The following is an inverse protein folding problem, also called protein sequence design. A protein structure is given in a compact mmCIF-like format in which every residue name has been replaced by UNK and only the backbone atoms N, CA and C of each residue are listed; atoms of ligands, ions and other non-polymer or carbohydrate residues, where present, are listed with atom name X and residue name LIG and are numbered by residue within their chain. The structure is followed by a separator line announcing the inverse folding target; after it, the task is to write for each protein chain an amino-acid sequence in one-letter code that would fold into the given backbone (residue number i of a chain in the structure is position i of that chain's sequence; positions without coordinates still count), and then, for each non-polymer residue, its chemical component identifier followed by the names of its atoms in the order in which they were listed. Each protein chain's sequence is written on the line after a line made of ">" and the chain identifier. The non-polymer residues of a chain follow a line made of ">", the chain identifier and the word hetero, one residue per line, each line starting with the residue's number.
data_IF_485237218701
#
_entry.id   IF_485237218701
#
_cell.length_a   1.000
_cell.length_b   1.000
_cell.length_c   1.000
_cell.angle_alpha   90.00
_cell.angle_beta   90.00
_cell.angle_gamma   90.00
#
_symmetry.space_group_name_H-M   'P 1'
#
loop_
_entity.id
_entity.type
_entity.pdbx_description
1 polymer ?
#
# COMPACT_ATOMS: atom_id res chain seq x y z
N UNK A 1 -6.29 -8.27 -14.93
CA UNK A 1 -7.55 -7.19 -14.50
C UNK A 1 -7.88 -6.76 -13.58
N UNK A 2 -7.61 -5.41 -13.12
CA UNK A 2 -7.28 -4.65 -12.47
C UNK A 2 -8.86 -4.27 -11.90
N UNK A 3 -9.47 -4.14 -10.90
CA UNK A 3 -10.51 -3.55 -10.23
C UNK A 3 -10.21 -2.20 -9.82
N UNK A 4 -11.19 -1.07 -10.31
CA UNK A 4 -10.63 0.24 -10.70
C UNK A 4 -11.68 0.70 -9.71
N UNK A 5 -11.78 1.08 -8.11
CA UNK A 5 -12.41 2.02 -7.57
C UNK A 5 -12.52 3.11 -6.92
N UNK A 6 -13.04 4.15 -7.24
CA UNK A 6 -13.73 5.77 -7.05
C UNK A 6 -14.32 5.93 -5.62
N UNK A 7 -13.64 6.16 -4.43
CA UNK A 7 -14.61 6.70 -3.38
C UNK A 7 -15.43 8.18 -3.51
N UNK A 8 -16.53 8.32 -2.98
CA UNK A 8 -17.12 9.17 -2.71
C UNK A 8 -17.52 9.80 -1.44
N UNK A 9 -17.32 10.91 -1.29
CA UNK A 9 -17.87 11.26 0.39
C UNK A 9 -18.61 12.78 0.24
N UNK A 10 -20.10 12.60 -0.36
CA UNK A 10 -20.77 13.88 -0.59
C UNK A 10 -20.74 14.94 1.20
N UNK A 11 -19.54 15.85 0.99
CA UNK A 11 -19.39 16.43 1.60
C UNK A 11 -18.61 17.83 1.15
N UNK A 12 -18.96 19.36 0.51
CA UNK A 12 -18.38 20.09 0.20
C UNK A 12 -16.60 19.98 0.23
N UNK A 13 -16.49 20.23 -1.44
CA UNK A 13 -14.81 20.44 -1.64
C UNK A 13 -14.37 19.70 -1.95
N UNK A 14 -14.20 19.33 -2.87
CA UNK A 14 -13.09 18.42 -3.89
C UNK A 14 -11.95 17.95 -3.15
N UNK A 15 -11.93 16.20 -3.31
CA UNK A 15 -10.57 15.85 -3.49
C UNK A 15 -11.36 14.19 -3.67
N UNK A 16 -11.28 13.77 -4.57
CA UNK A 16 -11.31 12.19 -5.34
C UNK A 16 -10.21 11.62 -4.19
N UNK A 17 -10.73 10.38 -3.63
CA UNK A 17 -10.07 9.57 -2.85
C UNK A 17 -10.20 8.39 -3.89
N UNK A 18 -8.88 7.79 -4.47
CA UNK A 18 -8.76 6.56 -5.30
C UNK A 18 -8.39 5.17 -4.89
N UNK A 19 -9.03 4.23 -4.52
CA UNK A 19 -8.83 3.24 -3.61
C UNK A 19 -8.78 2.29 -4.78
N UNK A 20 -7.87 1.14 -4.59
CA UNK A 20 -7.32 0.22 -5.85
C UNK A 20 -7.77 -1.69 -5.07
N UNK A 21 -9.06 -1.75 -5.30
CA UNK A 21 -9.22 -3.06 -4.70
C UNK A 21 -8.56 -4.15 -5.74
N UNK A 22 -7.92 -5.77 -4.94
CA UNK A 22 -7.90 -6.59 -6.08
C UNK A 22 -9.03 -7.54 -5.30
N UNK A 23 -10.05 -7.96 -6.00
CA UNK A 23 -10.69 -9.16 -6.02
C UNK A 23 -10.34 -9.96 -6.62
N UNK A 24 -9.73 -11.10 -6.54
CA UNK A 24 -9.23 -12.26 -7.31
C UNK A 24 -11.04 -13.12 -7.70
N UNK A 25 -11.47 -12.54 -8.46
CA UNK A 25 -12.15 -13.51 -8.83
C UNK A 25 -11.21 -14.68 -9.44
N UNK A 26 -11.18 -15.88 -8.63
CA UNK A 26 -10.91 -17.18 -9.23
C UNK A 26 -11.83 -17.70 -10.13
N UNK A 27 -11.99 -16.86 -11.39
CA UNK A 27 -12.35 -17.68 -12.64
C UNK A 27 -11.62 -18.60 -13.33
N UNK A 28 -11.32 -19.48 -13.51
CA UNK A 28 -10.80 -21.01 -13.98
C UNK A 28 -11.47 -20.75 -14.84
N UNK A 29 -11.60 -20.06 -15.81
CA UNK A 29 -12.11 -20.47 -17.45
C UNK A 29 -11.08 -21.10 -18.13
N UNK A 30 -10.73 -22.58 -18.21
CA UNK A 30 -10.07 -23.41 -18.77
C UNK A 30 -10.86 -23.17 -20.25
N UNK A 31 -10.11 -23.09 -20.86
CA UNK A 31 -10.79 -22.83 -22.61
C UNK A 31 -11.82 -23.58 -22.71
N UNK A 32 -12.89 -23.17 -23.27
CA UNK A 32 -14.39 -23.62 -24.05
C UNK A 32 -14.48 -22.30 -24.56
N UNK A 33 -14.67 -22.33 -26.32
CA UNK A 33 -15.42 -21.93 -27.41
C UNK A 33 -16.37 -20.21 -26.48
N UNK A 34 -15.66 -19.08 -26.95
CA UNK A 34 -16.35 -17.95 -27.03
C UNK A 34 -18.10 -18.12 -27.95
N UNK A 35 -18.94 -17.80 -26.56
CA UNK A 35 -20.41 -17.27 -26.88
C UNK A 35 -20.17 -15.59 -26.48
N UNK A 36 -19.95 -14.86 -27.10
CA UNK A 36 -20.32 -13.45 -27.12
C UNK A 36 -21.09 -13.08 -26.70
N UNK A 37 -21.03 -13.23 -25.10
CA UNK A 37 -21.79 -12.25 -24.47
C UNK A 37 -22.16 -10.67 -24.28
N UNK A 38 -23.20 -10.04 -25.34
CA UNK A 38 -22.96 -8.60 -25.24
C UNK A 38 -23.23 -7.91 -24.22
N UNK A 39 -22.21 -7.57 -23.21
CA UNK A 39 -22.41 -6.54 -21.94
C UNK A 39 -23.21 -5.30 -22.58
N UNK A 40 -24.75 -5.43 -22.29
CA UNK A 40 -25.23 -4.09 -22.22
C UNK A 40 -24.70 -2.83 -21.05
N UNK A 41 -24.33 -1.67 -21.68
CA UNK A 41 -24.13 -0.97 -20.38
C UNK A 41 -25.35 -0.70 -19.96
N UNK A 42 -25.93 -1.10 -18.29
CA UNK A 42 -26.64 -0.88 -17.46
C UNK A 42 -26.68 0.40 -16.53
N UNK A 43 -27.40 1.67 -17.59
CA UNK A 43 -27.56 3.10 -16.84
C UNK A 43 -28.26 3.03 -16.21
N UNK A 44 -28.52 2.07 -15.18
CA UNK A 44 -29.68 2.44 -14.01
C UNK A 44 -28.76 3.52 -12.99
N UNK A 45 -29.71 4.46 -13.32
CA UNK A 45 -29.32 5.51 -11.87
C UNK A 45 -30.32 5.40 -10.76
N UNK A 46 -30.00 4.11 -9.95
CA UNK A 46 -30.51 3.63 -8.58
C UNK A 46 -30.49 4.93 -7.37
N UNK A 47 -31.68 5.88 -7.30
CA UNK A 47 -31.42 6.51 -6.27
C UNK A 47 -31.09 6.31 -5.26
N UNK A 48 -29.96 7.21 -4.38
CA UNK A 48 -29.13 7.15 -3.43
C UNK A 48 -30.19 7.21 -2.32
N UNK A 49 -29.79 6.23 -1.37
CA UNK A 49 -30.37 5.78 0.17
C UNK A 49 -29.52 6.83 1.02
N UNK A 50 -30.29 7.50 1.22
CA UNK A 50 -29.52 8.72 2.41
C UNK A 50 -28.91 7.82 3.85
N UNK A 51 -29.62 6.38 4.04
CA UNK A 51 -28.91 6.19 5.18
C UNK A 51 -28.10 4.86 5.22
N UNK A 52 -27.76 4.67 3.98
CA UNK A 52 -26.39 3.55 3.98
C UNK A 52 -25.35 3.80 4.33
N UNK A 53 -24.83 5.26 4.59
CA UNK A 53 -23.13 5.61 5.00
C UNK A 53 -22.77 5.24 6.50
N UNK A 54 -21.95 4.04 6.73
CA UNK A 54 -21.29 3.36 8.23
C UNK A 54 -20.33 4.12 7.37
N UNK A 55 -20.17 5.32 8.63
CA UNK A 55 -19.38 6.31 9.15
C UNK A 55 -19.31 6.46 10.44
N UNK A 56 -17.47 5.80 10.57
CA UNK A 56 -17.23 6.03 12.24
C UNK A 56 -16.12 7.11 12.43
N UNK A 57 -16.88 8.06 13.19
CA UNK A 57 -16.28 9.20 12.87
C UNK A 57 -15.19 8.91 14.11
N UNK A 58 -13.69 9.64 13.74
CA UNK A 58 -13.28 9.73 15.27
C UNK A 58 -13.83 11.02 16.14
N UNK A 59 -13.92 10.71 17.34
CA UNK A 59 -14.36 11.15 18.79
C UNK A 59 -13.89 10.97 19.73
N UNK A 60 -13.26 11.99 20.22
CA UNK A 60 -12.40 11.85 21.30
C UNK A 60 -11.30 11.30 20.93
N UNK A 61 -10.41 11.35 20.26
CA UNK A 61 -9.17 10.38 19.39
C UNK A 61 -9.50 9.24 19.72
N UNK A 62 -10.82 8.52 19.14
CA UNK A 62 -11.49 7.30 19.46
C UNK A 62 -12.48 6.89 18.01
N UNK A 63 -12.13 5.14 17.73
CA UNK A 63 -13.13 4.98 16.75
C UNK A 63 -13.68 4.14 17.53
N UNK A 64 -15.04 4.08 17.84
CA UNK A 64 -16.05 3.31 18.35
C UNK A 64 -16.53 2.29 17.33
N UNK A 65 -15.97 1.10 17.14
CA UNK A 65 -16.95 -0.26 16.80
C UNK A 65 -17.47 -1.08 17.60
N UNK A 66 -19.11 -1.37 17.32
CA UNK A 66 -19.38 -2.44 17.65
C UNK A 66 -19.82 -3.77 17.00
N UNK A 67 -18.36 -4.88 17.13
CA UNK A 67 -18.29 -6.14 16.02
C UNK A 67 -19.36 -6.79 16.36
N UNK A 68 -20.40 -6.84 17.54
CA UNK A 68 -21.45 -7.54 18.06
C UNK A 68 -23.00 -6.77 17.25
N UNK A 69 -22.76 -6.15 16.48
CA UNK A 69 -23.64 -5.30 15.43
C UNK A 69 -23.37 -5.14 14.24
N UNK A 70 -23.30 -6.12 12.95
CA UNK A 70 -23.40 -6.37 12.13
C UNK A 70 -23.70 -5.38 11.33
N UNK A 71 -23.29 -4.64 10.38
CA UNK A 71 -24.12 -3.41 9.39
C UNK A 71 -24.37 -4.00 8.15
N UNK A 72 -25.06 -3.43 7.85
CA UNK A 72 -25.63 -4.19 6.10
C UNK A 72 -24.66 -3.01 5.38
N UNK A 73 -24.00 -3.56 4.70
CA UNK A 73 -23.51 -2.35 3.54
C UNK A 73 -23.07 -3.16 2.36
N UNK A 74 -23.20 -2.02 1.38
CA UNK A 74 -23.36 -2.28 -0.11
C UNK A 74 -21.50 -1.61 -0.56
N UNK A 75 -21.20 -2.42 -1.62
CA UNK A 75 -20.16 -2.11 -2.39
C UNK A 75 -20.40 -0.15 -2.86
N UNK A 76 -21.62 0.30 -2.96
CA UNK A 76 -21.89 1.40 -3.60
C UNK A 76 -22.44 2.57 -2.81
N UNK A 77 -22.07 1.80 -1.18
CA UNK A 77 -22.05 2.96 -0.10
C UNK A 77 -20.92 3.24 0.11
N UNK A 78 -19.42 2.56 -0.47
CA UNK A 78 -18.49 3.18 -0.38
C UNK A 78 -17.48 3.85 -1.73
N UNK A 79 -17.90 3.26 -2.96
CA UNK A 79 -17.50 3.56 -4.67
C UNK A 79 -18.48 3.61 -5.06
N UNK A 80 -17.99 5.42 -5.49
CA UNK A 80 -19.05 6.19 -6.48
C UNK A 80 -19.22 5.57 -7.88
N UNK A 81 -17.73 4.67 -8.05
CA UNK A 81 -17.98 4.04 -9.41
C UNK A 81 -16.81 3.48 -9.33
N UNK A 82 -17.33 1.92 -10.33
CA UNK A 82 -16.49 0.65 -10.21
C UNK A 82 -16.11 0.51 -11.91
N UNK A 83 -14.82 0.11 -12.04
CA UNK A 83 -14.01 0.23 -13.32
C UNK A 83 -13.54 -1.11 -13.24
N UNK A 84 -13.92 -2.13 -14.55
CA UNK A 84 -12.94 -2.94 -15.15
C UNK A 84 -11.28 -2.53 -16.25
N UNK A 85 -10.30 -3.22 -15.55
CA UNK A 85 -9.26 -2.35 -16.50
C UNK A 85 -8.59 -3.52 -16.85
N UNK A 86 -9.19 -4.33 -18.30
CA UNK A 86 -7.99 -6.12 -18.74
C UNK A 86 -6.72 -4.96 -18.72
N UNK A 87 -5.68 -5.74 -18.39
CA UNK A 87 -4.50 -5.62 -18.65
C UNK A 87 -3.99 -6.27 -19.91
N UNK A 88 -2.87 -6.07 -20.21
CA UNK A 88 -2.54 -6.57 -21.76
C UNK A 88 -1.49 -7.34 -21.15
N UNK A 89 -2.01 -8.72 -21.80
CA UNK A 89 -1.19 -10.04 -21.45
C UNK A 89 -0.47 -10.71 -22.44
N UNK A 90 0.56 -10.91 -22.35
CA UNK A 90 1.55 -12.16 -23.23
C UNK A 90 2.49 -12.92 -22.21
N UNK A 91 2.94 -13.69 -23.04
CA UNK A 91 4.27 -14.59 -22.01
C UNK A 91 5.47 -13.96 -21.39
N UNK A 92 5.48 -12.76 -21.88
CA UNK A 92 6.57 -12.06 -21.46
C UNK A 92 6.21 -11.06 -20.55
N UNK A 93 4.89 -10.76 -20.00
CA UNK A 93 4.43 -9.86 -19.07
C UNK A 93 3.12 -10.33 -18.45
N UNK A 94 3.51 -11.53 -17.91
CA UNK A 94 2.24 -12.00 -16.97
C UNK A 94 2.77 -11.64 -15.93
N UNK A 95 1.90 -11.43 -15.16
CA UNK A 95 1.71 -11.16 -13.67
C UNK A 95 1.79 -12.13 -12.92
N UNK A 96 2.79 -12.43 -12.29
CA UNK A 96 2.13 -14.07 -11.32
C UNK A 96 1.77 -13.36 -10.06
N UNK A 97 2.10 -12.87 -8.85
CA UNK A 97 1.16 -12.34 -7.86
C UNK A 97 1.87 -10.85 -7.80
N UNK A 98 0.29 -10.39 -7.58
CA UNK A 98 0.21 -8.80 -7.38
C UNK A 98 0.32 -8.19 -5.98
N UNK A 99 1.52 -8.04 -5.50
CA UNK A 99 1.67 -7.69 -4.12
C UNK A 99 1.40 -6.10 -4.09
N UNK A 100 1.76 -5.15 -4.92
CA UNK A 100 0.84 -3.84 -4.48
C UNK A 100 0.95 -3.05 -5.78
N UNK A 101 -0.06 -2.17 -5.88
CA UNK A 101 -0.69 -1.53 -7.19
C UNK A 101 -0.92 -0.20 -6.37
N UNK A 102 0.45 0.65 -6.95
CA UNK A 102 -0.12 2.03 -7.01
C UNK A 102 -0.58 2.82 -8.58
N UNK A 103 -1.29 3.81 -8.08
CA UNK A 103 -1.79 4.26 -9.17
C UNK A 103 -1.25 6.26 -9.41
N UNK A 104 -0.26 6.65 -10.48
CA UNK A 104 -0.07 7.71 -10.38
C UNK A 104 0.32 7.89 -11.70
N UNK A 105 0.14 9.31 -11.85
CA UNK A 105 0.28 10.28 -13.14
C UNK A 105 -0.51 9.30 -14.02
N UNK A 106 -1.62 8.84 -14.53
CA UNK A 106 -2.52 7.83 -15.68
C UNK A 106 -1.80 6.49 -15.62
N UNK A 107 -1.10 5.84 -14.89
CA UNK A 107 -0.35 4.49 -15.04
C UNK A 107 -0.58 3.92 -13.95
N UNK A 108 -0.56 3.23 -13.90
CA UNK A 108 -0.28 1.54 -12.77
C UNK A 108 0.79 0.86 -12.79
N UNK A 109 1.40 0.97 -11.65
CA UNK A 109 2.64 0.80 -11.04
C UNK A 109 2.34 -0.69 -10.07
N UNK A 110 2.96 -1.86 -10.84
CA UNK A 110 2.39 -3.26 -10.50
C UNK A 110 3.35 -3.93 -9.99
N UNK A 111 3.70 -4.20 -8.62
CA UNK A 111 4.85 -4.91 -8.42
C UNK A 111 4.30 -6.23 -8.15
N UNK A 112 4.90 -7.54 -9.13
CA UNK A 112 4.76 -8.58 -9.20
C UNK A 112 6.12 -9.31 -8.25
N UNK A 113 5.23 -10.18 -7.24
CA UNK A 113 6.42 -10.56 -5.94
C UNK A 113 6.61 -11.67 -6.68
N UNK A 114 6.13 -12.54 -7.53
CA UNK A 114 6.73 -13.59 -7.70
C UNK A 114 8.02 -13.61 -8.56
N UNK A 115 7.98 -12.67 -9.65
CA UNK A 115 9.12 -12.24 -10.52
C UNK A 115 9.90 -10.99 -10.19
N UNK A 116 9.88 -10.55 -8.78
CA UNK A 116 10.47 -9.45 -8.09
C UNK A 116 10.62 -8.38 -9.54
N UNK A 117 9.23 -8.12 -9.79
CA UNK A 117 9.16 -6.97 -11.15
C UNK A 117 8.26 -5.88 -11.07
N UNK A 118 8.63 -5.10 -11.37
CA UNK A 118 7.37 -3.43 -11.50
C UNK A 118 6.96 -3.42 -12.81
N UNK A 119 5.73 -4.01 -13.21
CA UNK A 119 4.92 -3.84 -14.61
C UNK A 119 4.24 -2.29 -14.61
N UNK A 120 4.63 -1.55 -15.71
CA UNK A 120 3.70 -0.53 -15.43
C UNK A 120 3.29 -0.27 -16.76
N UNK A 121 1.66 0.15 -16.22
CA UNK A 121 0.30 0.03 -17.47
C UNK A 121 -0.08 1.39 -17.63
N UNK A 122 -0.28 2.30 -18.97
CA UNK A 122 -1.49 2.97 -19.04
C UNK A 122 -2.58 3.09 -18.04
N UNK A 123 -3.49 3.98 -17.93
CA UNK A 123 -4.72 3.89 -17.51
C UNK A 123 -5.72 3.18 -18.21
N UNK A 124 -5.59 2.46 -19.43
CA UNK A 124 -6.69 1.72 -20.20
C UNK A 124 -5.96 0.20 -20.22
N UNK A 125 -4.92 -0.18 -19.35
CA UNK A 125 -4.15 -1.50 -19.55
C UNK A 125 -3.44 -1.90 -20.23
N UNK A 126 -2.87 -0.93 -21.43
CA UNK A 126 -1.86 -1.03 -22.37
C UNK A 126 -0.65 -1.60 -21.11
N UNK A 127 0.31 -2.25 -21.91
CA UNK A 127 1.84 -2.30 -21.23
C UNK A 127 2.70 -1.39 -21.46
N UNK A 128 3.36 -0.62 -20.95
CA UNK A 128 4.27 0.33 -21.41
C UNK A 128 5.85 -0.38 -21.07
N UNK A 129 5.76 -0.55 -19.74
CA UNK A 129 7.40 -1.06 -19.45
C UNK A 129 7.37 -2.25 -18.16
N UNK A 130 8.81 -2.47 -18.10
CA UNK A 130 8.49 -3.29 -16.37
C UNK A 130 10.05 -3.17 -16.10
N UNK A 131 10.25 -3.11 -15.00
CA UNK A 131 11.68 -2.92 -14.07
C UNK A 131 11.84 -4.41 -13.48
N UNK A 132 12.97 -5.21 -13.77
CA UNK A 132 12.84 -6.30 -13.43
C UNK A 132 14.87 -6.49 -13.39
N UNK A 133 14.92 -5.65 -12.61
CA UNK A 133 16.22 -6.18 -12.61
C UNK A 133 17.15 -7.12 -11.53
N UNK A 134 17.59 -8.66 -11.77
CA UNK A 134 18.05 -9.02 -10.81
C UNK A 134 19.61 -9.40 -10.82
N UNK A 135 20.10 -8.82 -9.03
CA UNK A 135 21.38 -9.59 -9.43
C UNK A 135 21.87 -8.60 -8.17
N UNK A 136 23.00 -8.76 -8.27
CA UNK A 136 24.07 -7.52 -7.16
C UNK A 136 24.35 -6.42 -7.56
N UNK A 137 24.35 -5.94 -8.97
CA UNK A 137 25.36 -4.83 -9.67
C UNK A 137 24.32 -3.59 -8.80
N UNK A 138 24.92 -2.48 -9.38
CA UNK A 138 24.25 -1.34 -9.78
C UNK A 138 23.05 -1.35 -10.04
N UNK A 139 22.11 -0.96 -9.55
CA UNK A 139 20.54 -0.59 -9.82
C UNK A 139 19.73 -2.37 -9.79
N UNK A 140 20.45 -3.02 -9.81
CA UNK A 140 19.73 -4.73 -9.73
C UNK A 140 19.97 -5.04 -8.00
N UNK A 141 18.58 -6.05 -7.91
CA UNK A 141 17.97 -6.32 -6.63
C UNK A 141 18.05 -7.87 -6.37
N UNK A 142 17.97 -8.32 -5.57
CA UNK A 142 17.56 -9.31 -5.29
C UNK A 142 16.64 -9.81 -4.25
N UNK A 143 16.17 -8.96 -4.01
CA UNK A 143 14.69 -9.09 -3.34
C UNK A 143 14.31 -7.35 -3.10
N UNK A 144 12.70 -7.71 -3.45
CA UNK A 144 11.62 -6.64 -2.88
C UNK A 144 10.42 -6.73 -1.96
N UNK A 145 10.47 -5.80 -1.15
CA UNK A 145 9.57 -5.86 -0.16
C UNK A 145 8.31 -5.02 -0.47
N UNK A 146 8.61 -3.49 -1.05
CA UNK A 146 7.81 -2.75 -0.96
C UNK A 146 8.47 -2.03 -2.43
N UNK A 147 7.27 -1.32 -2.90
CA UNK A 147 7.53 -0.16 -3.96
C UNK A 147 6.90 1.15 -3.39
N UNK A 148 7.12 2.81 -4.02
CA UNK A 148 6.54 3.52 -3.70
C UNK A 148 7.37 4.57 -4.80
N UNK A 149 5.90 5.48 -4.34
CA UNK A 149 6.14 6.52 -5.93
C UNK A 149 6.83 7.88 -4.60
N UNK A 150 7.96 8.17 -5.02
CA UNK A 150 8.05 9.12 -3.92
C UNK A 150 7.92 11.02 -4.67
N UNK A 151 6.91 11.21 -3.71
CA UNK A 151 6.49 12.93 -4.44
C UNK A 151 7.44 14.04 -4.15
N UNK A 152 8.39 13.66 -3.51
CA UNK A 152 9.83 15.05 -3.31
C UNK A 152 10.60 14.84 -4.45
N UNK A 153 10.65 13.62 -5.04
CA UNK A 153 11.88 13.03 -5.72
C UNK A 153 11.17 12.94 -7.35
N UNK A 154 9.75 12.16 -7.36
CA UNK A 154 9.11 11.56 -8.56
C UNK A 154 9.79 10.58 -8.78
N UNK A 155 10.80 9.81 -8.18
CA UNK A 155 10.85 8.75 -8.34
C UNK A 155 10.01 7.53 -8.07
N UNK A 156 9.95 6.24 -8.78
CA UNK A 156 9.85 4.86 -7.99
C UNK A 156 10.85 4.30 -7.17
N UNK A 157 10.89 4.12 -5.93
CA UNK A 157 11.33 4.13 -4.56
C UNK A 157 11.32 2.33 -4.53
N UNK A 158 12.03 1.57 -4.13
CA UNK A 158 11.70 0.13 -4.30
C UNK A 158 12.72 -0.37 -3.02
N UNK A 159 12.02 -0.82 -1.99
CA UNK A 159 12.96 -1.42 -0.84
C UNK A 159 12.91 -3.29 -1.22
N UNK A 160 14.22 -3.44 -0.31
CA UNK A 160 14.89 -4.46 -0.70
C UNK A 160 15.79 -5.12 0.63
N UNK A 161 15.89 -6.08 1.14
CA UNK A 161 17.09 -6.17 2.41
C UNK A 161 17.70 -4.83 2.91
N UNK A 162 16.50 -3.78 3.23
CA UNK A 162 16.59 -2.48 3.47
C UNK A 162 17.49 -1.18 2.77
N UNK A 163 17.63 -1.98 1.71
CA UNK A 163 18.74 -1.07 0.72
C UNK A 163 17.36 -0.13 -0.39
N UNK A 164 17.66 1.11 -0.28
CA UNK A 164 16.34 1.92 -1.22
C UNK A 164 17.22 2.13 -3.40
N UNK A 165 16.21 1.29 -3.87
CA UNK A 165 16.56 1.68 -4.90
C UNK A 165 15.83 2.13 -6.13
N UNK A 166 16.66 3.39 -6.76
CA UNK A 166 15.16 4.62 -7.12
C UNK A 166 15.56 4.50 -8.24
N UNK A 167 14.61 4.65 -9.14
CA UNK A 167 14.30 4.23 -10.81
C UNK A 167 13.55 5.76 -11.02
N UNK A 168 14.08 6.33 -11.87
CA UNK A 168 12.71 7.25 -12.63
C UNK A 168 11.50 7.01 -13.17
N UNK A 169 10.27 7.42 -14.04
CA UNK A 169 9.05 6.99 -13.91
C UNK A 169 9.06 6.29 -15.50
N UNK A 170 10.92 6.57 -16.25
CA UNK A 170 11.20 5.81 -17.19
C UNK A 170 11.33 4.18 -17.57
N UNK A 171 11.48 3.96 -15.98
CA UNK A 171 12.10 2.89 -15.45
C UNK A 171 14.09 2.64 -15.29
N UNK A 172 14.60 4.15 -15.80
CA UNK A 172 15.91 3.88 -15.55
C UNK A 172 16.25 4.04 -14.53
N UNK A 173 17.50 3.15 -13.96
CA UNK A 173 17.80 3.30 -12.69
C UNK A 173 18.74 5.15 -12.58
N UNK A 174 18.42 4.91 -11.15
CA UNK A 174 19.11 6.60 -10.92
C UNK A 174 19.95 6.18 -9.65
N UNK A 175 19.64 5.71 -8.67
CA UNK A 175 20.73 5.44 -7.47
C UNK A 175 20.20 4.21 -6.41
N UNK A 176 21.38 3.38 -5.79
CA UNK A 176 21.00 2.84 -4.31
C UNK A 176 21.37 3.33 -3.29
N UNK A 177 20.69 3.38 -2.45
CA UNK A 177 21.23 3.69 -1.11
C UNK A 177 21.24 2.85 0.02
N UNK A 178 21.70 2.59 0.65
CA UNK A 178 22.52 0.94 1.15
C UNK A 178 21.97 1.34 2.84
N UNK A 179 21.84 0.09 3.00
CA UNK A 179 20.95 0.26 4.54
C UNK A 179 22.27 0.98 5.33
N UNK A 180 21.90 1.84 6.10
CA UNK A 180 23.25 1.81 7.68
C UNK A 180 23.10 1.15 8.50
N UNK A 181 24.59 1.03 8.93
CA UNK A 181 24.50 0.19 9.85
C UNK A 181 23.75 0.60 11.15
N UNK A 182 23.45 1.37 11.57
CA UNK A 182 22.89 1.65 12.78
C UNK A 182 21.19 1.05 12.53
N UNK A 183 20.93 0.38 11.86
CA UNK A 183 19.25 0.61 11.27
C UNK A 183 19.21 -1.11 12.41
N UNK A 184 18.11 -0.41 13.03
CA UNK A 184 17.44 -2.02 13.57
C UNK A 184 17.24 -3.01 12.83
N UNK A 185 17.16 -3.45 11.61
CA UNK A 185 16.80 -3.91 10.71
C UNK A 185 16.71 -4.13 9.41
N UNK A 186 15.99 -5.18 8.11
CA UNK A 186 15.59 -5.07 6.83
C UNK A 186 14.60 -4.14 6.93
N UNK A 187 14.00 -3.22 6.26
CA UNK A 187 13.22 -3.09 5.76
C UNK A 187 12.08 -3.36 5.06
N UNK A 188 10.53 -3.71 5.51
CA UNK A 188 9.54 -4.51 5.19
C UNK A 188 8.91 -3.21 4.22
N UNK A 189 8.80 -2.06 5.18
CA UNK A 189 7.66 -1.52 4.12
C UNK A 189 8.63 -0.29 4.77
N UNK A 190 8.53 1.41 3.52
CA UNK A 190 9.06 2.67 3.78
C UNK A 190 8.42 4.15 2.88
N UNK A 191 8.07 4.67 3.72
CA UNK A 191 7.64 6.08 2.99
C UNK A 191 8.02 7.15 3.42
N UNK A 192 8.64 7.94 2.76
CA UNK A 192 9.34 9.18 2.49
C UNK A 192 8.69 10.63 3.04
N UNK A 193 8.86 11.02 3.94
CA UNK A 193 8.48 11.85 4.47
C UNK A 193 8.53 13.44 4.60
N UNK A 194 10.30 13.69 3.84
CA UNK A 194 10.76 14.48 2.84
C UNK A 194 11.62 14.31 2.18
N UNK A 195 12.28 15.24 1.50
CA UNK A 195 13.23 14.74 0.32
C UNK A 195 14.26 14.36 0.59
N UNK A 196 14.84 14.58 2.03
CA UNK A 196 15.96 13.46 2.68
C UNK A 196 14.98 12.09 3.63
N UNK A 197 14.27 12.20 4.09
CA UNK A 197 14.04 11.40 5.86
C UNK A 197 13.16 10.25 4.97
N UNK A 198 13.24 9.31 5.02
CA UNK A 198 12.34 8.11 5.31
C UNK A 198 12.34 7.60 7.14
N UNK A 199 10.60 7.04 6.32
CA UNK A 199 10.37 5.90 7.70
C UNK A 199 10.13 4.87 7.25
N UNK A 200 10.99 4.37 7.92
CA UNK A 200 10.79 2.76 7.49
C UNK A 200 10.17 1.78 8.56
N UNK A 201 9.77 0.88 8.07
CA UNK A 201 9.13 -0.21 8.71
C UNK A 201 9.99 -1.41 8.99
N UNK A 202 10.93 -2.15 10.14
CA UNK A 202 11.69 -2.54 10.17
C UNK A 202 10.77 -4.21 10.56
N UNK A 203 10.97 -5.20 9.66
CA UNK A 203 10.68 -6.15 9.73
C UNK A 203 11.64 -7.65 9.90
N UNK A 204 11.59 -8.67 10.79
CA UNK A 204 12.07 -9.83 10.94
C UNK A 204 13.22 -9.20 11.80
N UNK A 205 13.27 -8.45 12.81
CA UNK A 205 14.39 -8.45 13.44
C UNK A 205 14.19 -8.19 14.71
N UNK A 206 15.12 -8.59 15.85
CA UNK A 206 15.15 -8.95 17.05
C UNK A 206 15.05 -7.20 17.80
N UNK A 207 15.29 -6.16 17.10
CA UNK A 207 15.03 -4.95 17.89
C UNK A 207 13.96 -4.46 18.30
N UNK A 208 14.05 -4.14 19.58
CA UNK A 208 12.28 -4.06 19.78
C UNK A 208 11.76 -2.56 18.77
N UNK A 209 12.50 -1.83 18.52
CA UNK A 209 12.23 -0.65 17.74
C UNK A 209 12.28 -1.17 16.26
N UNK A 210 10.71 -0.92 16.28
CA UNK A 210 9.96 -1.13 14.48
C UNK A 210 10.13 -0.14 13.29
N UNK A 211 10.17 0.67 13.60
CA UNK A 211 10.28 2.42 12.90
C UNK A 211 11.71 3.20 13.04
N UNK A 212 11.98 3.33 11.55
CA UNK A 212 13.47 3.87 11.69
C UNK A 212 13.25 5.09 11.22
N UNK A 213 13.89 6.25 11.54
CA UNK A 213 13.79 7.06 10.78
C UNK A 213 15.21 7.63 10.24
N UNK A 214 15.20 6.99 8.86
CA UNK A 214 16.55 7.09 7.95
C UNK A 214 16.63 8.47 6.99
N UNK A 215 17.47 9.27 7.65
CA UNK A 215 18.21 10.09 6.90
C UNK A 215 18.87 9.94 5.89
N UNK A 216 19.06 9.88 4.64
CA UNK A 216 19.75 9.57 3.10
C UNK A 216 20.56 10.61 3.07
N UNK A 217 20.69 11.75 3.74
CA UNK A 217 21.35 12.56 3.46
C UNK A 217 22.97 12.11 4.11
N UNK A 218 22.77 11.65 4.77
CA UNK A 218 23.54 11.37 6.43
C UNK A 218 24.24 10.27 6.04
N UNK A 219 23.14 9.08 5.61
CA UNK A 219 23.09 7.68 5.41
C UNK A 219 23.36 7.57 7.01
N UNK A 220 22.09 7.51 7.47
CA UNK A 220 22.04 6.99 9.08
C UNK A 220 20.74 6.76 9.82
N UNK A 221 20.37 6.27 10.67
CA UNK A 221 19.05 6.59 11.05
C UNK A 221 19.05 7.52 12.49
N UNK A 222 18.72 8.21 12.17
CA UNK A 222 18.70 9.38 13.43
C UNK A 222 17.75 9.50 14.49
N UNK A 223 16.51 8.47 13.81
CA UNK A 223 15.76 7.54 15.44
C UNK A 223 15.16 7.10 15.06
N UNK A 224 14.44 5.95 16.64
CA UNK A 224 14.00 4.73 16.59
C UNK A 224 13.02 4.67 16.88
N UNK A 225 11.72 4.68 16.93
CA UNK A 225 10.29 4.55 17.57
C UNK A 225 9.64 3.25 17.62
N UNK A 226 8.95 3.16 17.55
CA UNK A 226 7.72 2.11 18.04
C UNK A 226 8.09 0.89 19.27
N UNK A 227 8.29 0.70 20.16
CA UNK A 227 8.99 -0.67 20.70
C UNK A 227 7.63 -1.40 20.52
N UNK A 228 8.00 -2.60 19.98
CA UNK A 228 7.29 -3.89 19.79
C UNK A 228 6.82 -4.96 20.98
N UNK A 229 5.67 -5.51 21.07
CA UNK A 229 6.05 -6.76 21.82
C UNK A 229 7.02 -7.57 21.83
N UNK A 230 7.23 -8.24 22.76
CA UNK A 230 8.71 -8.84 22.88
C UNK A 230 8.33 -10.33 22.36
N UNK A 231 7.46 -11.21 22.76
CA UNK A 231 6.36 -11.98 22.00
C UNK A 231 6.56 -12.40 20.70
N UNK A 232 6.13 -11.07 20.37
CA UNK A 232 5.63 -10.83 19.07
C UNK A 232 7.02 -11.07 18.40
N UNK A 233 8.11 -9.87 18.68
CA UNK A 233 9.35 -9.85 18.20
C UNK A 233 9.42 -10.74 18.12
N UNK A 234 9.26 -12.14 19.45
CA UNK A 234 10.41 -13.82 19.32
C UNK A 234 10.22 -14.74 18.87
N UNK A 235 8.57 -14.46 18.81
CA UNK A 235 7.94 -15.84 18.24
C UNK A 235 6.91 -15.85 17.11
N UNK A 236 6.86 -14.08 16.77
CA UNK A 236 5.77 -14.19 15.55
C UNK A 236 6.97 -13.45 14.76
N UNK A 237 7.06 -14.08 13.97
CA UNK A 237 7.32 -13.63 12.31
C UNK A 237 6.63 -13.60 11.64
N UNK A 238 5.53 -12.48 12.18
CA UNK A 238 4.32 -12.47 11.28
C UNK A 238 5.09 -11.73 10.02
N UNK A 239 5.19 -12.68 9.13
CA UNK A 239 5.17 -12.02 7.43
C UNK A 239 3.59 -11.89 7.80
N UNK A 240 3.10 -10.88 7.52
CA UNK A 240 1.76 -10.01 7.41
C UNK A 240 2.36 -9.50 5.76
N UNK A 241 2.40 -10.63 4.71
CA UNK A 241 2.81 -10.05 3.09
C UNK A 241 1.26 -9.44 2.88
N UNK A 242 0.53 -8.78 3.55
CA UNK A 242 -0.39 -8.07 3.25
C UNK A 242 -1.27 -7.17 3.91
N UNK A 243 -0.15 -6.64 5.11
CA UNK A 243 -0.28 -5.20 5.68
C UNK A 243 0.53 -4.89 5.42
N UNK A 244 0.46 -2.87 4.41
CA UNK A 244 1.61 -2.20 4.63
C UNK A 244 1.11 -1.56 5.43
N UNK A 245 2.26 -1.63 6.37
CA UNK A 245 1.66 -0.42 8.20
C UNK A 245 2.12 0.95 7.88
N UNK A 246 1.75 0.95 6.78
CA UNK A 246 1.82 2.32 6.39
C UNK A 246 0.68 2.84 5.42
N UNK A 247 -0.61 4.04 5.49
CA UNK A 247 -1.35 4.49 4.60
C UNK A 247 -1.39 6.26 4.81
N UNK A 248 -1.68 6.43 3.57
CA UNK A 248 -1.56 7.62 3.29
C UNK A 248 -3.45 8.71 3.12
N UNK A 249 -3.69 9.44 3.56
CA UNK A 249 -5.38 10.07 3.88
C UNK A 249 -4.80 11.82 4.04
N UNK A 250 -5.45 12.55 3.21
CA UNK A 250 -5.52 13.80 3.04
C UNK A 250 -3.59 14.38 3.23
N UNK A 251 -2.93 13.53 2.36
CA UNK A 251 -1.41 14.17 2.42
C UNK A 251 -0.54 13.83 3.51
N UNK A 252 -0.86 13.14 4.36
CA UNK A 252 -0.48 12.50 5.53
C UNK A 252 -0.26 11.21 5.94
N UNK A 253 0.90 10.61 6.14
CA UNK A 253 0.69 9.24 6.51
C UNK A 253 0.38 9.27 8.23
N UNK A 254 0.53 7.65 8.30
CA UNK A 254 -0.23 7.21 9.29
C UNK A 254 0.57 5.85 9.59
N UNK A 255 0.53 5.27 10.61
CA UNK A 255 1.82 4.04 10.83
C UNK A 255 0.50 3.35 11.68
N UNK A 256 -0.36 2.19 12.13
CA UNK A 256 -0.35 1.02 12.46
C UNK A 256 -0.09 -0.46 13.07
N UNK A 257 -0.66 -1.08 13.76
CA UNK A 257 0.25 -2.41 13.73
C UNK A 257 -1.58 -2.99 14.07
N UNK A 258 -1.24 -4.71 14.36
CA UNK A 258 -2.71 -5.14 14.20
C UNK A 258 -2.67 -5.83 15.61
N UNK A 259 -1.73 -5.43 16.43
CA UNK A 259 -1.33 -5.93 17.45
C UNK A 259 -1.81 -4.25 18.82
N UNK A 260 -1.84 -3.18 18.01
CA UNK A 260 -1.80 -2.21 19.07
C UNK A 260 -3.28 -1.54 17.83
N UNK A 261 -4.44 -1.41 19.11
CA UNK A 261 -5.67 -0.27 18.76
C UNK A 261 -4.88 1.32 18.37
N UNK A 262 -4.30 1.47 18.61
CA UNK A 262 -3.82 2.85 18.34
C UNK A 262 -2.88 3.01 17.13
N UNK A 263 -3.55 4.25 16.13
CA UNK A 263 -2.72 4.32 14.90
C UNK A 263 -2.10 6.22 15.02
N UNK A 264 -1.41 5.94 14.90
CA UNK A 264 0.07 6.97 14.63
C UNK A 264 0.04 7.64 13.12
N UNK A 265 0.10 9.24 13.66
CA UNK A 265 -0.11 10.11 12.13
C UNK A 265 2.13 9.84 12.23
N UNK A 266 2.64 9.56 10.93
CA UNK A 266 3.77 10.09 11.06
C UNK A 266 4.10 11.44 10.26
N UNK A 267 5.25 12.13 11.88
CA UNK A 267 5.82 13.33 11.15
C UNK A 267 7.30 13.08 10.86
N UNK A 268 7.81 14.28 10.87
CA UNK A 268 9.24 14.34 10.42
C UNK A 268 10.48 13.63 11.55
N UNK A 269 9.34 14.25 12.89
CA UNK A 269 10.15 14.11 13.91
C UNK A 269 9.69 12.95 14.50
N UNK A 270 8.17 12.63 14.97
CA UNK A 270 8.12 11.36 15.91
C UNK A 270 6.99 11.07 15.14
N UNK A 271 6.33 10.14 15.58
CA UNK A 271 5.04 9.23 15.72
C UNK A 271 3.98 10.29 16.47
N UNK A 272 2.92 10.10 16.25
CA UNK A 272 2.11 11.07 17.32
C UNK A 272 0.77 10.27 17.09
N UNK A 273 0.02 9.64 18.31
CA UNK A 273 -1.05 9.05 18.60
C UNK A 273 -1.89 10.11 17.21
N UNK A 274 -2.63 9.65 16.74
CA UNK A 274 -3.88 10.09 16.05
C UNK A 274 -5.39 9.79 16.56
N UNK A 275 -5.19 8.49 16.57
CA UNK A 275 -6.45 7.91 17.14
C UNK A 275 -6.70 6.43 17.89
N UNK A 276 -7.68 5.95 18.49
CA UNK A 276 -7.38 4.56 18.77
C UNK A 276 -8.89 3.77 18.44
N UNK A 277 -8.48 2.53 17.70
CA UNK A 277 -9.54 1.93 17.59
C UNK A 277 -9.98 0.75 18.86
N UNK A 278 -11.74 0.89 19.47
CA UNK A 278 -12.00 0.70 20.32
C UNK A 278 -13.09 -0.37 20.08
N UNK A 279 -12.96 -1.50 20.40
CA UNK A 279 -13.99 -2.59 20.27
C UNK A 279 -14.48 -2.93 21.22
N UNK A 280 -14.63 -1.95 22.54
CA UNK A 280 -15.19 -2.68 23.60
C UNK A 280 -14.42 -3.78 24.09
N UNK A 281 -14.86 -4.67 24.86
CA UNK A 281 -14.74 -5.88 25.51
C UNK A 281 -14.01 -6.56 24.64
N UNK A 282 -13.72 -6.42 23.49
CA UNK A 282 -12.83 -7.12 22.32
C UNK A 282 -11.60 -6.64 21.71
N UNK A 283 -11.23 -5.38 23.10
CA UNK A 283 -10.09 -4.81 22.25
C UNK A 283 -9.26 -6.05 23.11
N UNK A 284 -7.84 -5.75 22.20
CA UNK A 284 -6.32 -6.66 23.16
C UNK A 284 -6.02 -5.88 23.59
N UNK A 285 -5.80 -6.46 24.94
CA UNK A 285 -5.38 -5.88 25.96
C UNK A 285 -4.15 -6.55 26.24
#
# INVERSE_FOLDING_TARGET
>A
MIIYAIYHKPIGHQNLIKIIFIIFSLVSVSCNKTKQVKVTEVKEIVPLIEDSYVYYPVKDNQIKVNLNKPQKASLFDYFSHIELIPLETSDNILIGYCEEIIHYQNRYYIFDRNSLSIHVFDDTGKFIFKISKHGQGPGEYIDITSMIINPFTGNIDLTGLGNIYSYDLSGKYIKTLFRPENSSGYYWNFIPVNANLYVCYVGMSLDPYKINYYDVGKNTIIRKEYEDDILLNTYFFVSTNSHTPFYEYHGKWYFYRFVDNTTYEVGTDSLKPAYTWNFGKLNYD
#
